data_IF_939444700475
#
_entry.id   IF_939444700475
#
_cell.length_a   1.000
_cell.length_b   1.000
_cell.length_c   1.000
_cell.angle_alpha   90.00
_cell.angle_beta   90.00
_cell.angle_gamma   90.00
#
_symmetry.space_group_name_H-M   'P 1'
#
loop_
_entity.id
_entity.type
_entity.pdbx_description
1 polymer ?
#
# COMPACT_ATOMS: atom_id res chain seq x y z
N UNK A 1 -12.37 -43.11 15.64
CA UNK A 1 -11.55 -41.63 14.89
C UNK A 1 -12.70 -41.13 14.13
N UNK A 2 -13.46 -39.98 14.62
CA UNK A 2 -14.65 -39.11 14.15
C UNK A 2 -13.63 -38.24 13.58
N UNK A 3 -13.13 -37.50 12.39
CA UNK A 3 -12.48 -36.84 12.00
C UNK A 3 -13.62 -35.53 12.16
N UNK A 4 -13.27 -34.45 12.74
CA UNK A 4 -13.85 -33.43 12.49
C UNK A 4 -14.16 -32.64 10.88
N UNK A 5 -15.18 -33.33 10.48
CA UNK A 5 -15.54 -33.24 8.95
C UNK A 5 -16.30 -31.83 8.90
N UNK A 6 -15.71 -30.89 8.49
CA UNK A 6 -15.55 -29.24 7.56
C UNK A 6 -17.08 -29.35 7.35
N UNK A 7 -18.01 -28.36 7.94
CA UNK A 7 -19.55 -28.16 7.18
C UNK A 7 -19.30 -28.22 5.57
N UNK A 8 -18.35 -27.94 4.94
CA UNK A 8 -18.26 -28.16 3.59
C UNK A 8 -18.12 -29.59 3.11
N UNK A 9 -17.71 -30.44 4.11
CA UNK A 9 -16.86 -32.25 3.78
C UNK A 9 -18.37 -32.49 4.27
N UNK A 10 -19.16 -32.39 4.97
CA UNK A 10 -20.20 -32.61 5.84
C UNK A 10 -21.27 -32.83 4.57
N UNK A 11 -21.50 -31.57 4.04
CA UNK A 11 -22.53 -31.30 2.97
C UNK A 11 -22.05 -32.08 1.42
N UNK A 12 -20.86 -32.23 1.14
CA UNK A 12 -20.22 -33.02 0.01
C UNK A 12 -20.37 -34.35 0.23
N UNK A 13 -20.33 -34.87 1.05
CA UNK A 13 -20.36 -36.58 1.84
C UNK A 13 -22.05 -36.67 1.69
N UNK A 14 -22.56 -35.92 1.71
CA UNK A 14 -24.17 -36.03 2.04
C UNK A 14 -24.79 -35.97 0.80
N UNK A 15 -24.29 -34.89 -0.07
CA UNK A 15 -24.49 -35.12 -1.69
C UNK A 15 -24.30 -36.54 -2.38
N UNK A 16 -23.20 -37.02 -1.68
CA UNK A 16 -22.46 -37.76 -2.53
C UNK A 16 -23.15 -39.23 -2.65
N UNK A 17 -23.33 -39.55 -1.30
CA UNK A 17 -24.13 -40.54 -0.61
C UNK A 17 -25.60 -40.12 -1.57
N UNK A 18 -26.35 -39.20 -1.17
CA UNK A 18 -28.28 -39.28 -1.64
C UNK A 18 -28.15 -39.61 -3.71
N UNK A 19 -26.64 -39.20 -4.65
CA UNK A 19 -26.31 -39.53 -5.52
C UNK A 19 -25.73 -40.80 -5.86
N UNK A 20 -25.48 -41.54 -5.03
CA UNK A 20 -25.30 -42.91 -5.21
C UNK A 20 -26.33 -43.82 -4.88
N UNK A 21 -27.13 -43.28 -3.88
CA UNK A 21 -28.93 -43.82 -3.65
C UNK A 21 -29.57 -43.80 -5.28
N UNK A 22 -29.40 -42.38 -5.42
CA UNK A 22 -30.64 -42.55 -6.77
C UNK A 22 -29.24 -43.51 -8.12
N UNK A 23 -28.49 -43.37 -8.28
CA UNK A 23 -27.74 -44.13 -9.29
C UNK A 23 -28.15 -45.84 -8.64
N UNK A 24 -28.30 -45.92 -7.83
CA UNK A 24 -28.36 -47.69 -7.02
C UNK A 24 -29.75 -48.00 -7.57
N UNK A 25 -30.81 -47.24 -7.24
CA UNK A 25 -32.10 -47.26 -7.01
C UNK A 25 -32.50 -46.92 -9.02
N UNK A 26 -31.75 -46.17 -9.45
CA UNK A 26 -32.15 -45.70 -10.77
C UNK A 26 -31.75 -47.51 -11.42
N UNK A 27 -30.27 -48.01 -11.23
CA UNK A 27 -30.15 -48.72 -11.66
C UNK A 27 -30.64 -50.03 -11.36
N UNK A 28 -30.99 -50.62 -10.27
CA UNK A 28 -32.60 -51.64 -9.53
C UNK A 28 -33.70 -51.58 -10.41
N UNK A 29 -33.93 -50.25 -10.43
CA UNK A 29 -35.27 -49.89 -11.72
C UNK A 29 -35.32 -50.70 -13.34
N UNK A 30 -33.83 -49.95 -13.41
CA UNK A 30 -33.63 -50.38 -14.84
C UNK A 30 -33.87 -51.67 -15.25
N UNK A 31 -32.92 -52.55 -14.12
CA UNK A 31 -32.45 -53.89 -14.57
C UNK A 31 -33.76 -54.66 -13.95
N UNK A 32 -35.11 -53.85 -13.50
CA UNK A 32 -36.83 -54.70 -13.37
C UNK A 32 -37.06 -54.55 -14.72
N UNK A 33 -36.81 -53.06 -15.08
CA UNK A 33 -37.81 -52.55 -16.12
C UNK A 33 -37.63 -53.65 -17.57
N UNK A 34 -35.60 -53.99 -17.39
CA UNK A 34 -35.55 -54.53 -18.75
C UNK A 34 -35.57 -56.47 -18.07
N UNK A 35 -36.41 -56.46 -17.86
CA UNK A 35 -36.98 -58.22 -17.92
C UNK A 35 -38.15 -58.35 -18.27
N UNK A 36 -38.74 -57.14 -18.82
CA UNK A 36 -40.28 -57.46 -19.28
C UNK A 36 -39.86 -57.95 -20.82
N UNK A 37 -40.76 -59.13 -21.27
CA UNK A 37 -39.99 -59.86 -22.69
C UNK A 37 -40.37 -59.26 -24.37
N UNK A 38 -38.77 -58.56 -24.43
CA UNK A 38 -38.67 -58.08 -25.73
C UNK A 38 -39.42 -58.85 -26.90
N UNK A 39 -40.55 -58.21 -27.45
CA UNK A 39 -41.32 -58.63 -28.41
C UNK A 39 -42.38 -58.83 -28.68
N UNK A 40 -43.48 -58.90 -27.70
CA UNK A 40 -44.53 -59.04 -27.22
C UNK A 40 -45.85 -57.69 -27.47
N UNK A 41 -45.31 -56.87 -27.66
CA UNK A 41 -46.15 -55.37 -28.07
C UNK A 41 -45.93 -55.20 -29.50
N UNK A 42 -46.77 -55.34 -30.18
CA UNK A 42 -46.99 -54.47 -31.91
C UNK A 42 -47.59 -53.26 -31.19
N UNK A 43 -46.93 -52.50 -30.77
CA UNK A 43 -47.48 -51.27 -29.66
C UNK A 43 -47.39 -50.05 -30.95
N UNK A 44 -48.60 -49.86 -31.34
CA UNK A 44 -49.15 -49.04 -32.19
C UNK A 44 -47.93 -47.51 -32.05
N UNK A 45 -47.40 -46.94 -33.14
CA UNK A 45 -46.79 -46.14 -33.80
C UNK A 45 -47.19 -45.08 -32.18
N UNK A 46 -46.62 -44.50 -31.86
CA UNK A 46 -46.89 -43.17 -30.55
C UNK A 46 -47.56 -41.90 -30.96
N UNK A 47 -47.48 -41.79 -32.77
CA UNK A 47 -48.52 -40.68 -33.03
C UNK A 47 -49.69 -41.54 -33.66
N UNK A 48 -49.87 -42.59 -33.50
CA UNK A 48 -51.46 -43.51 -33.95
C UNK A 48 -52.22 -43.93 -33.10
N UNK A 49 -51.22 -43.90 -31.83
CA UNK A 49 -52.07 -44.27 -30.11
C UNK A 49 -53.42 -42.92 -30.10
N UNK A 50 -54.28 -43.32 -29.75
CA UNK A 50 -55.46 -42.50 -29.47
C UNK A 50 -54.82 -41.65 -27.99
N UNK A 51 -54.80 -40.43 -28.11
CA UNK A 51 -54.56 -39.32 -26.96
C UNK A 51 -55.44 -39.38 -25.39
N UNK A 52 -54.89 -39.29 -24.61
CA UNK A 52 -55.30 -39.30 -23.68
C UNK A 52 -57.14 -38.66 -23.48
N UNK A 53 -58.10 -39.64 -23.40
CA UNK A 53 -59.11 -39.16 -23.12
C UNK A 53 -59.70 -37.37 -22.69
N UNK A 54 -60.52 -37.30 -22.40
CA UNK A 54 -60.68 -36.08 -22.34
C UNK A 54 -61.27 -35.99 -20.67
N UNK A 55 -61.62 -36.44 -19.86
CA UNK A 55 -61.78 -36.90 -18.34
C UNK A 55 -60.41 -37.31 -17.64
N UNK A 56 -59.46 -37.85 -18.75
CA UNK A 56 -57.74 -38.18 -18.16
C UNK A 56 -56.84 -36.62 -18.32
N UNK A 57 -57.56 -36.04 -19.76
CA UNK A 57 -57.01 -34.68 -19.61
C UNK A 57 -57.20 -33.54 -18.59
N UNK A 58 -58.22 -33.33 -18.50
CA UNK A 58 -58.95 -32.78 -17.49
C UNK A 58 -58.61 -33.33 -15.72
N UNK A 59 -58.55 -34.32 -15.46
CA UNK A 59 -58.61 -35.02 -14.54
C UNK A 59 -57.15 -35.34 -14.34
N UNK A 60 -56.40 -36.27 -13.91
CA UNK A 60 -55.12 -36.69 -13.41
C UNK A 60 -54.18 -35.72 -14.37
N UNK A 61 -53.87 -35.58 -15.48
CA UNK A 61 -53.35 -35.24 -16.02
C UNK A 61 -52.72 -33.80 -16.00
N UNK A 62 -53.99 -32.85 -15.83
CA UNK A 62 -54.11 -31.49 -15.84
C UNK A 62 -53.99 -30.95 -14.11
N UNK A 63 -54.04 -32.12 -13.19
CA UNK A 63 -53.46 -32.18 -12.04
C UNK A 63 -52.09 -32.28 -11.45
N UNK A 64 -51.79 -33.30 -11.66
CA UNK A 64 -50.52 -33.30 -12.56
C UNK A 64 -49.85 -32.06 -12.25
N UNK A 65 -49.94 -31.04 -13.44
CA UNK A 65 -49.20 -30.24 -14.26
C UNK A 65 -49.34 -29.47 -13.17
N UNK A 66 -50.20 -28.81 -12.97
CA UNK A 66 -50.99 -28.05 -11.99
C UNK A 66 -50.16 -28.19 -10.32
N UNK A 67 -50.14 -29.72 -10.08
CA UNK A 67 -49.42 -29.48 -8.74
C UNK A 67 -47.94 -29.63 -9.30
N UNK A 68 -47.34 -29.50 -10.16
CA UNK A 68 -45.60 -29.18 -10.91
C UNK A 68 -45.39 -28.13 -10.36
N UNK A 69 -46.65 -26.82 -11.06
CA UNK A 69 -46.98 -25.59 -10.86
C UNK A 69 -46.68 -24.64 -9.87
N UNK A 70 -47.56 -25.47 -8.70
CA UNK A 70 -47.82 -25.07 -7.58
C UNK A 70 -46.28 -25.41 -6.86
N UNK A 71 -46.20 -26.85 -6.98
CA UNK A 71 -44.75 -26.45 -6.86
C UNK A 71 -43.83 -26.00 -6.77
N UNK A 72 -43.33 -25.94 -7.94
CA UNK A 72 -42.22 -24.42 -8.32
C UNK A 72 -42.78 -23.19 -7.91
N UNK A 73 -43.81 -22.75 -7.90
CA UNK A 73 -44.35 -21.46 -6.85
C UNK A 73 -44.16 -21.75 -5.55
N UNK A 74 -43.92 -22.82 -4.95
CA UNK A 74 -43.82 -22.90 -3.37
C UNK A 74 -42.39 -22.68 -3.08
N UNK A 75 -41.32 -23.39 -4.41
CA UNK A 75 -39.84 -23.69 -4.28
C UNK A 75 -39.44 -21.94 -4.48
N UNK A 76 -40.22 -21.49 -5.66
CA UNK A 76 -39.42 -19.75 -5.57
C UNK A 76 -40.15 -18.99 -4.38
N UNK A 77 -41.22 -18.68 -3.99
CA UNK A 77 -41.75 -17.96 -3.52
C UNK A 77 -41.35 -18.48 -1.69
N UNK A 78 -40.78 -19.25 -1.41
CA UNK A 78 -40.09 -19.59 -0.23
C UNK A 78 -38.40 -19.78 -0.45
N UNK A 79 -37.69 -20.26 -1.36
CA UNK A 79 -36.36 -20.15 -1.61
C UNK A 79 -36.39 -18.57 -1.87
N UNK A 80 -36.55 -18.10 -2.75
CA UNK A 80 -36.28 -16.79 -3.03
C UNK A 80 -36.14 -15.96 -2.11
N UNK A 81 -37.09 -15.77 -1.10
CA UNK A 81 -37.01 -14.76 0.49
C UNK A 81 -35.72 -15.67 1.22
N UNK A 82 -35.70 -17.20 1.26
CA UNK A 82 -34.81 -17.46 1.96
C UNK A 82 -33.44 -17.13 1.38
N UNK A 83 -33.17 -17.28 0.64
CA UNK A 83 -31.64 -17.12 -0.47
C UNK A 83 -31.45 -15.95 -0.26
N UNK A 84 -32.49 -14.92 -1.01
CA UNK A 84 -32.24 -13.08 0.09
C UNK A 84 -31.99 -12.99 1.25
N UNK A 85 -32.46 -13.41 2.51
CA UNK A 85 -32.11 -13.42 3.68
C UNK A 85 -30.41 -13.57 4.06
N UNK A 86 -29.82 -14.67 3.08
CA UNK A 86 -28.24 -14.98 2.55
C UNK A 86 -27.76 -14.16 2.29
N UNK A 87 -28.38 -12.87 1.48
CA UNK A 87 -27.57 -12.20 0.38
C UNK A 87 -26.36 -10.97 1.37
N UNK A 88 -26.64 -10.26 2.44
CA UNK A 88 -26.00 -9.96 2.78
C UNK A 88 -24.13 -10.26 3.28
N UNK A 89 -24.59 -11.43 4.08
CA UNK A 89 -23.40 -12.71 3.97
C UNK A 89 -22.43 -13.11 3.13
N UNK A 90 -23.09 -12.71 1.46
CA UNK A 90 -22.65 -13.32 0.21
C UNK A 90 -21.97 -12.08 -0.21
N UNK A 91 -22.61 -10.98 -0.16
CA UNK A 91 -22.15 -9.61 -0.19
C UNK A 91 -20.24 -9.67 0.69
N UNK A 92 -20.74 -9.50 1.72
CA UNK A 92 -19.46 -9.32 2.65
C UNK A 92 -18.55 -10.68 2.04
N UNK A 93 -18.75 -11.40 1.86
CA UNK A 93 -17.77 -12.86 1.71
C UNK A 93 -17.44 -12.73 0.05
N UNK A 94 -17.81 -11.85 -1.10
CA UNK A 94 -17.42 -11.24 -2.37
C UNK A 94 -16.50 -10.32 -1.85
N UNK A 95 -16.98 -9.15 -1.37
CA UNK A 95 -16.32 -8.18 -0.91
C UNK A 95 -14.82 -8.43 -0.39
N UNK A 96 -14.98 -9.36 0.67
CA UNK A 96 -13.37 -10.17 1.35
C UNK A 96 -12.54 -10.82 0.10
N UNK A 97 -13.13 -11.66 -0.92
CA UNK A 97 -12.32 -12.52 -1.37
C UNK A 97 -12.10 -11.63 -2.59
N UNK A 98 -12.41 -10.62 -3.21
CA UNK A 98 -11.94 -9.41 -4.24
C UNK A 98 -11.00 -9.05 -4.01
N UNK A 99 -10.87 -8.17 -1.88
CA UNK A 99 -9.89 -7.66 -1.72
C UNK A 99 -9.09 -8.66 -1.49
N UNK A 100 -8.54 -9.55 -0.98
CA UNK A 100 -7.94 -10.83 -0.54
C UNK A 100 -7.02 -10.81 -1.83
N UNK A 101 -7.94 -11.09 -3.21
CA UNK A 101 -7.22 -11.17 -4.68
C UNK A 101 -6.12 -9.83 -5.53
N UNK A 102 -7.48 -8.86 -4.99
CA UNK A 102 -6.20 -7.78 -4.98
C UNK A 102 -5.09 -7.45 -4.47
N UNK A 103 -5.11 -7.32 -2.94
CA UNK A 103 -4.04 -7.28 -2.22
C UNK A 103 -2.67 -8.50 -2.68
N UNK A 104 -3.78 -10.19 -3.39
CA UNK A 104 -2.17 -10.98 -3.70
C UNK A 104 -1.70 -10.22 -5.15
N UNK A 105 -2.79 -9.75 -5.91
CA UNK A 105 -2.05 -8.99 -7.70
C UNK A 105 -1.22 -8.45 -6.98
N UNK A 106 -1.39 -7.12 -6.36
CA UNK A 106 -0.67 -6.10 -5.52
C UNK A 106 0.82 -6.61 -5.35
N UNK A 107 0.64 -7.44 -4.40
CA UNK A 107 2.02 -8.21 -3.55
C UNK A 107 3.09 -8.90 -4.79
N UNK A 108 2.32 -9.67 -5.58
CA UNK A 108 2.71 -9.90 -6.62
C UNK A 108 3.57 -9.18 -7.62
N UNK A 109 3.14 -7.53 -8.12
CA UNK A 109 3.74 -6.90 -8.44
C UNK A 109 4.42 -6.18 -7.90
N UNK A 110 4.25 -5.79 -6.60
CA UNK A 110 5.26 -5.49 -5.67
C UNK A 110 6.71 -5.98 -5.55
N UNK A 111 6.57 -7.33 -5.91
CA UNK A 111 8.02 -8.02 -5.70
C UNK A 111 9.28 -8.11 -6.84
N UNK A 112 10.17 -8.60 -6.61
CA UNK A 112 11.26 -8.15 -7.12
C UNK A 112 11.25 -8.99 -8.52
N UNK A 113 11.89 -8.35 -9.69
CA UNK A 113 12.03 -9.07 -11.19
C UNK A 113 12.31 -10.71 -10.95
N UNK A 114 13.13 -10.89 -10.27
CA UNK A 114 13.23 -12.15 -9.89
C UNK A 114 12.42 -13.44 -9.56
N UNK A 115 10.96 -12.69 -9.06
CA UNK A 115 9.85 -13.24 -8.60
C UNK A 115 8.64 -12.84 -10.12
N UNK A 116 9.03 -12.34 -10.75
CA UNK A 116 7.94 -12.05 -11.70
C UNK A 116 7.41 -10.58 -11.67
N UNK A 117 7.74 -9.52 -10.78
CA UNK A 117 7.12 -8.42 -10.02
C UNK A 117 7.83 -7.42 -11.12
N UNK A 118 6.92 -6.27 -10.66
CA UNK A 118 7.78 -4.65 -11.34
C UNK A 118 9.14 -4.57 -10.43
N UNK A 119 9.15 -4.35 -9.51
CA UNK A 119 10.96 -4.54 -8.80
C UNK A 119 10.53 -3.77 -8.02
N UNK A 120 9.26 -3.13 -7.62
CA UNK A 120 8.80 -2.13 -6.03
C UNK A 120 10.09 -1.88 -5.61
N UNK A 121 10.30 -3.94 -4.29
CA UNK A 121 10.69 -4.33 -3.91
C UNK A 121 12.53 -4.17 -3.52
N UNK A 122 12.58 -4.06 -4.89
CA UNK A 122 14.14 -4.02 -4.84
C UNK A 122 14.64 -2.19 -4.43
N UNK A 123 14.07 -1.42 -4.74
CA UNK A 123 13.89 0.19 -4.41
C UNK A 123 13.84 0.05 -2.78
N UNK A 124 12.10 -0.71 -2.70
CA UNK A 124 11.50 0.30 -1.75
C UNK A 124 11.44 -0.49 -0.03
N UNK A 125 12.62 -1.73 -0.42
CA UNK A 125 12.72 -2.91 0.65
C UNK A 125 11.18 -3.97 0.34
N UNK A 126 11.05 -5.21 1.17
CA UNK A 126 10.70 -6.08 0.88
C UNK A 126 9.37 -6.02 1.41
N UNK A 127 9.52 -5.25 3.23
CA UNK A 127 8.35 -4.71 3.70
C UNK A 127 8.14 -3.51 3.79
N UNK A 128 8.71 -2.62 2.33
CA UNK A 128 8.11 -1.30 2.33
C UNK A 128 8.87 -0.62 3.43
N UNK A 129 10.19 -0.98 3.88
CA UNK A 129 10.78 -0.37 5.01
C UNK A 129 11.59 0.99 4.20
N UNK A 130 11.95 0.92 3.17
CA UNK A 130 12.71 1.61 2.42
C UNK A 130 14.23 1.04 2.30
N UNK A 131 14.84 1.57 0.95
CA UNK A 131 16.20 0.28 0.60
C UNK A 131 17.20 1.28 0.18
N UNK A 132 18.80 1.28 -0.06
CA UNK A 132 19.31 1.82 -1.25
C UNK A 132 19.95 1.01 -1.96
N UNK A 133 19.81 1.43 -3.02
CA UNK A 133 19.90 0.63 -4.80
C UNK A 133 20.76 1.61 -5.45
N UNK A 134 21.92 1.11 -6.62
CA UNK A 134 22.50 1.76 -7.33
C UNK A 134 21.54 2.43 -8.13
N UNK A 135 22.30 3.88 -8.65
CA UNK A 135 21.56 4.45 -9.81
C UNK A 135 22.51 5.74 -10.41
N UNK A 136 22.76 5.49 -11.66
CA UNK A 136 23.25 6.48 -12.91
C UNK A 136 22.64 7.79 -12.49
N UNK A 137 23.79 8.59 -12.57
CA UNK A 137 23.04 9.92 -12.57
C UNK A 137 23.84 10.79 -14.10
N UNK A 138 22.98 11.32 -14.50
CA UNK A 138 23.00 12.20 -16.09
C UNK A 138 22.74 13.61 -16.21
N UNK A 139 23.55 14.13 -16.90
CA UNK A 139 23.43 15.45 -17.04
C UNK A 139 22.50 15.94 -17.57
N UNK A 140 22.18 17.03 -18.24
CA UNK A 140 21.32 18.13 -18.94
C UNK A 140 21.21 17.02 -20.26
N UNK A 141 21.95 16.74 -20.85
CA UNK A 141 22.33 16.04 -22.28
C UNK A 141 21.90 14.48 -21.99
N UNK A 142 21.92 14.24 -20.80
CA UNK A 142 21.83 12.47 -20.92
C UNK A 142 23.12 11.72 -20.85
N UNK A 143 24.12 12.84 -20.82
CA UNK A 143 25.40 12.12 -20.69
C UNK A 143 25.85 11.34 -18.91
N UNK A 144 26.32 10.46 -19.04
CA UNK A 144 27.17 9.63 -17.49
C UNK A 144 27.42 10.79 -17.12
N UNK A 145 27.21 10.93 -15.74
CA UNK A 145 28.10 11.25 -15.15
C UNK A 145 29.30 10.68 -13.74
N UNK A 146 28.15 10.18 -13.11
CA UNK A 146 28.53 9.16 -12.53
C UNK A 146 26.94 8.21 -11.80
N UNK A 147 28.04 7.27 -10.90
CA UNK A 147 27.00 5.59 -10.28
C UNK A 147 26.97 6.15 -8.75
N UNK A 148 26.10 6.48 -8.43
CA UNK A 148 25.61 6.69 -6.86
C UNK A 148 24.18 5.49 -6.15
N UNK A 149 24.53 5.38 -4.92
CA UNK A 149 23.55 4.55 -4.23
C UNK A 149 22.10 5.85 -3.28
N UNK A 150 21.11 5.40 -4.42
CA UNK A 150 20.10 6.18 -4.18
C UNK A 150 18.93 5.59 -3.29
N UNK A 151 18.57 6.43 -2.25
CA UNK A 151 18.20 6.16 -1.07
C UNK A 151 16.31 5.69 -1.92
N UNK A 152 15.50 4.42 -1.38
CA UNK A 152 14.01 4.80 -1.87
C UNK A 152 13.73 4.49 -0.74
N UNK A 153 12.49 5.46 -0.48
CA UNK A 153 12.06 6.02 0.33
C UNK A 153 11.28 4.95 1.52
N UNK A 154 10.73 4.62 2.31
CA UNK A 154 9.87 3.47 2.88
C UNK A 154 8.46 4.03 2.67
N UNK A 155 7.83 3.05 2.30
CA UNK A 155 6.17 3.34 1.50
C UNK A 155 5.45 2.35 2.95
N UNK A 156 5.94 1.93 3.97
CA UNK A 156 4.92 1.28 5.23
C UNK A 156 4.38 2.61 6.15
N UNK A 157 5.13 4.02 5.75
CA UNK A 157 4.16 4.81 6.02
C UNK A 157 3.58 6.46 5.06
N UNK A 158 3.75 5.48 3.97
CA UNK A 158 2.77 6.49 3.33
C UNK A 158 1.82 6.76 2.93
N UNK A 159 0.72 6.37 3.54
CA UNK A 159 -0.75 6.93 3.71
C UNK A 159 -0.85 7.65 5.18
N UNK A 160 0.42 8.00 5.63
CA UNK A 160 -0.14 8.87 6.51
C UNK A 160 0.32 10.23 6.30
N UNK A 161 0.88 10.77 4.59
CA UNK A 161 1.38 11.90 4.40
C UNK A 161 0.86 11.99 2.85
N UNK A 162 -0.01 11.14 1.84
CA UNK A 162 -0.09 11.05 0.58
C UNK A 162 -1.85 10.39 0.74
N UNK A 163 -2.81 11.15 -0.28
CA UNK A 163 -3.95 10.28 -0.19
C UNK A 163 -3.47 9.41 -0.85
N UNK A 164 -4.70 8.11 -1.49
CA UNK A 164 -4.62 7.39 -2.25
C UNK A 164 -4.29 8.32 -4.00
N UNK A 165 -5.10 8.86 -4.08
CA UNK A 165 -5.12 9.60 -5.38
C UNK A 165 -3.63 10.23 -5.63
N UNK A 166 -3.19 10.58 -4.80
CA UNK A 166 -1.92 11.14 -4.40
C UNK A 166 -0.67 10.42 -5.28
N UNK A 167 -0.50 8.95 -4.63
CA UNK A 167 0.05 7.64 -4.36
C UNK A 167 -0.54 7.42 -6.13
N UNK A 168 -1.63 7.12 -6.53
CA UNK A 168 -1.84 6.66 -7.66
C UNK A 168 -1.03 7.80 -8.84
N UNK A 169 -1.19 9.24 -8.76
CA UNK A 169 -0.66 10.05 -9.74
C UNK A 169 0.79 9.77 -9.56
N UNK A 170 1.63 9.44 -8.64
CA UNK A 170 3.12 9.37 -8.28
C UNK A 170 3.39 7.82 -9.22
N UNK A 171 2.43 6.99 -9.28
CA UNK A 171 2.86 5.51 -9.59
C UNK A 171 2.38 5.91 -11.22
N UNK A 172 0.90 6.35 -11.70
CA UNK A 172 0.94 6.85 -12.75
C UNK A 172 2.10 7.67 -13.85
N UNK A 173 2.79 8.81 -12.96
CA UNK A 173 3.44 9.46 -13.72
C UNK A 173 5.06 9.61 -13.65
N UNK A 174 5.31 8.70 -12.54
CA UNK A 174 7.12 8.61 -11.83
C UNK A 174 6.66 10.03 -11.10
N UNK A 175 8.50 9.79 -10.43
CA UNK A 175 8.85 11.27 -10.40
C UNK A 175 9.73 11.70 -10.49
N UNK A 176 9.85 12.63 -11.58
CA UNK A 176 10.72 13.51 -12.28
C UNK A 176 12.25 13.81 -11.63
N UNK A 177 13.57 13.66 -12.10
CA UNK A 177 14.59 13.70 -11.37
C UNK A 177 15.09 12.70 -10.61
N UNK A 178 14.02 11.19 -10.30
CA UNK A 178 14.64 10.50 -9.43
C UNK A 178 14.32 8.95 -9.91
N UNK A 179 14.95 7.98 -9.51
CA UNK A 179 14.73 6.65 -10.02
C UNK A 179 13.59 6.16 -10.55
N UNK A 180 12.44 7.01 -9.75
CA UNK A 180 11.00 6.43 -9.66
C UNK A 180 10.50 6.52 -11.25
N UNK A 181 10.68 5.39 -11.79
CA UNK A 181 9.43 5.81 -13.55
C UNK A 181 7.99 6.08 -13.51
N UNK A 182 7.16 6.32 -14.43
CA UNK A 182 5.95 6.16 -14.53
C UNK A 182 6.08 4.57 -14.75
N UNK A 183 4.80 3.54 -13.99
CA UNK A 183 4.53 2.72 -13.95
C UNK A 183 2.66 2.63 -14.64
N UNK A 184 2.25 3.49 -14.50
CA UNK A 184 0.94 3.64 -15.16
C UNK A 184 0.69 4.00 -16.72
N UNK A 185 -0.54 3.30 -17.40
CA UNK A 185 -0.15 3.47 -18.79
C UNK A 185 -0.74 5.31 -19.41
N UNK A 186 -1.40 5.80 -18.72
CA UNK A 186 -1.25 7.58 -18.96
C UNK A 186 -0.49 7.58 -19.02
N UNK A 187 0.73 7.42 -18.18
CA UNK A 187 2.33 7.97 -17.98
C UNK A 187 3.54 7.22 -18.83
N UNK A 188 3.34 6.28 -19.97
CA UNK A 188 3.56 5.44 -20.71
C UNK A 188 4.07 4.34 -20.23
N UNK A 189 3.92 3.92 -18.65
CA UNK A 189 4.53 2.76 -18.19
C UNK A 189 3.54 1.39 -18.44
N UNK A 190 3.25 0.19 -17.96
CA UNK A 190 2.82 -1.29 -18.09
C UNK A 190 1.75 -1.43 -17.17
N UNK A 191 1.36 -0.59 -16.29
CA UNK A 191 0.31 -0.74 -15.62
C UNK A 191 -1.14 -0.38 -16.42
N UNK A 192 -2.08 -0.70 -15.93
CA UNK A 192 -3.70 -0.65 -15.97
C UNK A 192 -4.18 0.42 -14.88
N UNK A 193 -4.85 0.97 -14.91
CA UNK A 193 -5.21 2.26 -13.36
C UNK A 193 -6.05 0.50 -12.46
N UNK A 194 -6.54 -0.38 -13.29
CA UNK A 194 -6.98 -1.44 -12.02
C UNK A 194 -5.82 -1.94 -11.35
N UNK A 195 -4.50 -1.93 -12.09
CA UNK A 195 -3.19 -2.92 -11.38
C UNK A 195 -2.48 -1.87 -11.04
N UNK A 196 -2.98 -0.74 -11.00
CA UNK A 196 -2.38 0.39 -9.77
C UNK A 196 -3.55 0.24 -8.44
N UNK A 197 -4.68 0.18 -8.87
CA UNK A 197 -5.32 -0.11 -7.83
C UNK A 197 -5.26 -0.96 -6.59
N UNK A 198 -4.92 -2.31 -7.34
CA UNK A 198 -3.91 -3.42 -6.58
C UNK A 198 -2.65 -2.90 -6.08
N UNK A 199 -2.05 -2.61 -6.84
CA UNK A 199 -0.68 -2.25 -6.18
C UNK A 199 -1.03 -1.27 -4.50
N UNK A 200 -1.70 -0.39 -4.79
CA UNK A 200 -2.07 0.51 -3.71
C UNK A 200 -3.13 0.05 -2.56
N UNK A 201 -4.00 -1.12 -2.81
CA UNK A 201 -4.44 -1.88 -1.55
C UNK A 201 -3.16 -2.85 -1.00
N UNK A 202 -2.34 -3.18 -1.84
CA UNK A 202 -1.27 -4.06 -1.32
C UNK A 202 -0.71 -3.15 -0.56
N UNK A 203 -0.25 -1.72 -0.88
CA UNK A 203 0.41 -0.75 0.20
C UNK A 203 -0.15 -0.95 1.30
N UNK A 204 -1.56 -0.21 1.49
CA UNK A 204 -2.35 -0.41 2.24
C UNK A 204 -1.88 -1.37 3.32
N UNK A 205 -1.87 -2.26 2.74
CA UNK A 205 -1.23 -3.74 4.25
C UNK A 205 0.29 -3.97 5.31
N UNK A 206 0.59 -2.75 3.67
CA UNK A 206 2.04 -2.27 4.53
C UNK A 206 2.68 -1.29 5.86
N UNK A 207 1.04 -0.49 5.84
CA UNK A 207 1.56 0.68 6.56
C UNK A 207 1.80 0.20 8.21
N UNK A 208 2.10 0.96 8.84
CA UNK A 208 2.49 1.49 10.41
C UNK A 208 1.35 2.39 10.62
N UNK A 209 1.47 2.18 11.93
CA UNK A 209 0.09 3.50 12.95
C UNK A 209 0.69 4.93 12.84
N UNK A 210 0.35 5.78 13.22
CA UNK A 210 1.10 7.23 13.09
C UNK A 210 1.72 6.75 14.45
N UNK A 211 1.10 6.18 15.68
CA UNK A 211 1.73 6.17 17.17
C UNK A 211 2.82 5.60 16.43
N UNK A 212 2.89 4.19 15.84
CA UNK A 212 4.31 3.90 15.36
C UNK A 212 5.68 5.05 15.01
N UNK A 213 4.93 5.45 13.98
CA UNK A 213 5.43 6.24 13.13
C UNK A 213 6.15 7.32 13.69
N UNK A 214 5.44 8.03 14.53
CA UNK A 214 6.21 8.98 15.83
C UNK A 214 7.09 8.49 16.82
N UNK A 215 6.55 7.12 17.23
CA UNK A 215 7.55 6.82 18.18
C UNK A 215 9.04 6.59 17.66
N UNK A 216 9.09 5.61 16.33
CA UNK A 216 10.02 5.52 15.22
C UNK A 216 11.02 7.23 15.10
N UNK A 217 10.35 7.81 14.46
CA UNK A 217 11.11 8.99 14.51
C UNK A 217 11.45 9.93 15.83
N UNK A 218 10.97 9.47 17.08
CA UNK A 218 11.59 9.94 18.37
C UNK A 218 12.67 9.53 18.49
N UNK A 219 12.54 8.27 18.26
CA UNK A 219 14.33 7.27 18.89
C UNK A 219 15.13 7.23 18.00
N UNK A 220 15.04 7.77 16.61
CA UNK A 220 15.37 8.07 15.86
C UNK A 220 16.37 9.50 15.91
N UNK A 221 15.19 10.41 15.96
CA UNK A 221 15.88 11.65 16.73
C UNK A 221 16.94 11.52 17.76
N UNK A 222 16.55 11.16 18.85
CA UNK A 222 17.32 11.14 20.16
C UNK A 222 18.80 10.31 19.28
N UNK A 223 18.74 9.44 18.89
CA UNK A 223 20.53 8.88 18.26
C UNK A 223 20.61 10.11 17.21
N UNK A 224 20.42 10.69 16.62
CA UNK A 224 20.64 11.63 16.03
C UNK A 224 21.53 12.98 16.43
N UNK A 225 20.65 13.29 18.15
CA UNK A 225 21.15 14.05 18.72
C UNK A 225 22.47 13.83 19.32
N UNK A 226 23.00 12.54 19.16
CA UNK A 226 24.31 12.01 20.24
C UNK A 226 25.21 11.87 19.22
N UNK A 227 24.78 11.48 17.58
CA UNK A 227 25.61 11.48 16.47
C UNK A 227 26.57 12.73 16.85
N UNK A 228 28.18 12.52 16.77
CA UNK A 228 29.26 12.82 16.45
C UNK A 228 29.46 13.27 14.77
N UNK A 229 29.82 14.26 14.79
CA UNK A 229 30.57 14.67 13.46
C UNK A 229 31.80 13.50 12.82
N UNK A 230 30.83 13.25 11.42
CA UNK A 230 31.71 11.72 11.30
C UNK A 230 33.42 12.52 10.55
N UNK A 231 33.21 13.49 10.02
CA UNK A 231 34.51 14.39 9.64
C UNK A 231 35.55 14.14 11.15
N UNK A 232 35.19 15.00 12.01
CA UNK A 232 35.64 14.50 13.10
C UNK A 232 35.91 13.49 13.91
N UNK A 233 35.06 12.49 13.62
CA UNK A 233 35.19 10.53 13.92
C UNK A 233 36.25 10.11 12.87
N UNK A 234 36.13 10.63 11.84
CA UNK A 234 36.95 9.71 10.86
C UNK A 234 38.42 10.34 11.37
N UNK A 235 38.64 11.47 11.24
CA UNK A 235 40.21 12.24 11.44
C UNK A 235 40.34 11.40 12.97
N UNK A 236 39.76 11.39 13.61
CA UNK A 236 40.41 10.85 14.92
C UNK A 236 40.67 9.22 15.19
N UNK A 237 40.04 8.69 14.20
CA UNK A 237 39.88 6.77 14.02
C UNK A 237 41.15 7.12 13.27
N UNK A 238 41.43 7.81 11.82
CA UNK A 238 42.44 7.71 11.33
C UNK A 238 44.01 7.92 12.17
N UNK A 239 43.81 8.91 12.99
CA UNK A 239 44.87 9.63 14.10
C UNK A 239 45.49 8.56 14.91
N UNK A 240 44.31 7.93 16.04
CA UNK A 240 44.74 6.35 16.51
C UNK A 240 45.16 5.07 15.69
N UNK A 241 45.11 5.28 14.50
CA UNK A 241 45.92 4.38 13.89
C UNK A 241 46.66 4.10 13.43
N UNK A 242 47.48 5.29 13.55
CA UNK A 242 48.91 5.95 13.35
C UNK A 242 49.99 5.63 14.46
N UNK A 243 50.98 5.25 13.63
CA UNK A 243 51.87 4.54 14.55
C UNK A 243 51.49 3.30 15.30
N UNK A 244 50.39 2.46 14.84
CA UNK A 244 50.18 1.38 15.04
C UNK A 244 51.00 -0.21 14.19
N UNK A 245 51.58 -1.37 15.14
CA UNK A 245 51.57 -2.17 13.87
C UNK A 245 50.71 -3.13 13.43
N UNK A 246 50.83 -4.16 11.80
CA UNK A 246 50.30 -4.49 11.88
C UNK A 246 49.07 -5.63 12.04
N UNK A 247 49.78 -6.03 13.29
CA UNK A 247 49.55 -7.04 14.20
C UNK A 247 48.39 -5.75 15.15
N UNK A 248 48.71 -4.71 15.59
CA UNK A 248 47.79 -3.88 16.45
C UNK A 248 46.52 -3.26 15.44
N UNK A 249 46.98 -3.02 14.16
CA UNK A 249 45.98 -2.55 13.34
C UNK A 249 44.92 -3.57 12.58
N UNK A 250 45.21 -5.40 13.02
CA UNK A 250 44.47 -6.07 12.95
C UNK A 250 43.46 -6.76 14.20
N UNK A 251 43.84 -5.97 14.81
CA UNK A 251 42.45 -5.89 16.38
C UNK A 251 42.17 -4.23 16.94
N UNK A 252 42.30 -3.00 16.21
CA UNK A 252 42.19 -2.39 15.95
C UNK A 252 40.28 -2.08 16.20
N UNK A 253 39.95 -1.46 17.04
CA UNK A 253 38.32 -1.44 17.31
C UNK A 253 38.15 0.37 17.42
N UNK A 254 37.65 0.30 16.07
CA UNK A 254 37.41 1.74 15.98
C UNK A 254 36.21 2.37 16.50
N UNK A 255 35.69 1.65 17.61
CA UNK A 255 34.43 2.04 18.51
C UNK A 255 35.27 2.57 19.96
N UNK A 256 36.50 2.00 20.21
CA UNK A 256 37.05 2.31 21.89
C UNK A 256 37.95 4.32 21.22
N UNK A 257 38.25 4.52 19.81
CA UNK A 257 38.43 5.99 19.62
C UNK A 257 37.40 6.99 20.63
N UNK A 258 38.04 7.54 21.52
CA UNK A 258 37.25 8.60 22.15
C UNK A 258 37.24 9.86 21.12
N UNK A 259 36.08 9.92 21.10
CA UNK A 259 34.94 10.79 19.95
C UNK A 259 34.29 12.02 21.02
N UNK A 260 34.34 12.39 22.03
CA UNK A 260 33.62 12.56 23.11
C UNK A 260 33.47 14.06 22.73
N UNK A 261 34.90 14.16 22.28
CA UNK A 261 35.14 15.72 22.30
C UNK A 261 35.33 16.68 21.10
N UNK A 262 34.47 15.74 20.33
CA UNK A 262 33.94 15.93 18.35
C UNK A 262 32.83 16.26 19.19
N UNK A 263 32.19 17.33 17.94
CA UNK A 263 31.21 18.05 17.95
C UNK A 263 29.99 17.58 17.59
N UNK A 264 28.79 17.74 17.87
CA UNK A 264 27.69 17.12 17.56
C UNK A 264 27.41 17.51 15.81
N UNK A 265 26.50 16.04 15.26
CA UNK A 265 26.28 16.12 14.02
C UNK A 265 25.27 17.17 13.69
N UNK A 266 24.00 17.35 14.72
CA UNK A 266 23.38 18.26 14.00
C UNK A 266 23.34 19.27 15.62
N UNK A 267 22.97 20.46 15.25
CA UNK A 267 23.20 21.49 16.14
C UNK A 267 21.69 21.88 16.59
N UNK A 268 20.51 21.64 16.12
CA UNK A 268 19.50 21.42 16.99
C UNK A 268 18.67 20.15 16.27
N UNK A 269 17.37 19.89 16.80
CA UNK A 269 16.56 18.96 16.72
C UNK A 269 15.93 19.68 15.50
N UNK A 270 15.62 20.50 15.04
CA UNK A 270 15.18 21.01 13.91
C UNK A 270 15.95 20.54 12.68
N UNK A 271 17.27 20.55 13.15
CA UNK A 271 18.19 20.67 12.12
C UNK A 271 18.77 18.94 11.75
N UNK A 272 18.20 18.40 12.75
CA UNK A 272 18.55 16.69 12.64
C UNK A 272 17.22 16.05 11.96
N UNK A 273 16.00 16.51 12.47
CA UNK A 273 14.59 15.89 12.13
C UNK A 273 14.12 16.35 10.10
N UNK A 274 15.14 17.72 10.28
CA UNK A 274 15.11 18.26 8.94
C UNK A 274 15.79 17.15 7.31
N UNK A 275 16.72 16.34 8.55
CA UNK A 275 17.98 15.53 7.63
C UNK A 275 17.67 13.73 8.39
N UNK A 276 16.71 13.43 8.55
CA UNK A 276 16.60 12.53 9.64
C UNK A 276 16.54 11.49 8.78
N UNK A 277 17.78 10.29 8.94
CA UNK A 277 17.92 9.14 8.24
C UNK A 277 19.02 10.15 7.21
N UNK A 278 19.79 10.41 7.42
CA UNK A 278 20.50 11.25 6.07
C UNK A 278 22.34 10.02 6.16
N UNK A 279 22.64 9.96 7.43
CA UNK A 279 23.34 9.61 8.14
C UNK A 279 23.24 7.53 7.90
N UNK A 280 21.99 7.31 8.89
CA UNK A 280 21.59 6.03 9.12
C UNK A 280 21.02 5.41 8.05
N UNK A 281 20.57 6.00 7.33
CA UNK A 281 19.32 5.30 5.95
C UNK A 281 18.30 5.69 6.79
N UNK A 282 18.11 5.71 8.03
CA UNK A 282 16.43 5.28 8.44
C UNK A 282 15.40 5.80 7.48
N UNK A 283 14.41 4.82 7.56
CA UNK A 283 13.19 4.72 6.23
C UNK A 283 13.30 5.25 5.31
N UNK A 284 14.91 5.17 4.61
CA UNK A 284 14.98 5.96 3.01
C UNK A 284 15.04 7.19 2.62
N UNK A 285 14.95 7.50 4.27
CA UNK A 285 14.89 9.12 4.47
C UNK A 285 13.01 9.82 3.99
N UNK A 286 12.27 8.49 4.07
CA UNK A 286 10.88 9.45 4.38
C UNK A 286 10.29 10.81 5.15
N UNK A 287 11.22 10.35 6.12
CA UNK A 287 10.79 11.48 7.41
C UNK A 287 11.88 12.59 7.08
N UNK A 288 12.60 12.55 6.28
CA UNK A 288 13.57 13.86 5.81
C UNK A 288 13.25 15.03 4.84
N UNK A 289 13.07 16.28 5.02
CA UNK A 289 12.56 17.46 4.31
C UNK A 289 13.77 17.40 3.79
N UNK A 290 15.08 17.28 3.34
CA UNK A 290 16.11 17.54 3.17
C UNK A 290 15.92 16.68 1.84
N UNK A 291 15.66 15.87 2.19
CA UNK A 291 14.96 14.41 0.42
C UNK A 291 14.56 15.54 -0.65
N UNK A 292 13.52 16.35 -0.26
CA UNK A 292 12.97 17.17 -1.34
C UNK A 292 13.59 18.86 -1.67
N UNK A 293 14.56 19.43 -0.31
CA UNK A 293 14.85 20.35 -0.07
C UNK A 293 16.39 21.03 -0.15
N UNK A 294 16.89 19.62 -0.73
CA UNK A 294 18.23 19.46 -0.26
C UNK A 294 18.91 18.94 -1.63
N UNK A 295 19.74 19.70 -2.18
CA UNK A 295 20.66 18.86 -3.97
C UNK A 295 21.18 17.55 -2.88
N UNK A 296 21.30 16.19 -4.04
CA UNK A 296 21.43 15.38 -3.69
C UNK A 296 21.89 14.67 -2.33
N UNK A 297 20.69 15.15 -1.17
CA UNK A 297 20.47 14.38 0.13
C UNK A 297 20.11 12.73 -0.26
N UNK A 298 19.60 12.54 -1.26
CA UNK A 298 19.03 10.97 -1.74
C UNK A 298 19.98 10.16 -1.81
N UNK A 299 21.40 10.52 -2.20
CA UNK A 299 22.40 9.82 -2.47
C UNK A 299 23.74 10.02 -1.37
N UNK A 300 23.97 10.86 -0.48
CA UNK A 300 25.22 11.24 0.35
C UNK A 300 25.80 12.09 0.19
N UNK A 301 25.36 12.91 -1.05
CA UNK A 301 26.21 13.85 -0.91
C UNK A 301 25.24 15.37 -1.03
N UNK A 302 24.59 15.35 0.14
CA UNK A 302 23.88 16.25 0.36
C UNK A 302 24.95 17.82 0.00
N UNK A 303 24.37 18.54 -0.44
CA UNK A 303 24.46 19.94 -0.60
C UNK A 303 23.90 20.99 0.77
N UNK A 304 24.15 22.42 0.46
CA UNK A 304 23.80 23.30 1.63
C UNK A 304 21.80 22.94 1.71
N UNK A 305 21.58 22.59 3.12
CA UNK A 305 20.12 22.72 3.48
C UNK A 305 19.63 23.77 2.81
N UNK A 306 18.42 23.45 2.03
CA UNK A 306 17.03 24.46 2.02
C UNK A 306 17.66 24.85 0.29
N UNK A 307 18.55 24.11 -0.44
CA UNK A 307 19.06 25.38 -1.05
C UNK A 307 18.19 24.54 -2.34
N UNK A 308 17.19 23.80 -2.26
CA UNK A 308 16.22 23.57 -3.66
C UNK A 308 16.77 22.19 -4.28
N UNK A 309 16.25 21.46 -4.78
CA UNK A 309 16.11 20.32 -5.38
C UNK A 309 14.33 19.90 -6.09
N UNK A 310 13.99 18.58 -5.64
CA UNK A 310 12.85 18.02 -5.85
C UNK A 310 11.55 19.33 -5.58
N UNK A 311 11.75 20.31 -4.33
CA UNK A 311 11.04 21.00 -3.58
C UNK A 311 11.34 22.46 -3.87
N UNK A 312 10.75 23.12 -3.42
CA UNK A 312 11.42 24.92 -3.79
C UNK A 312 12.88 25.08 -3.15
N UNK A 313 13.74 26.58 -2.71
CA UNK A 313 14.68 26.48 -2.37
C UNK A 313 13.71 27.21 -1.30
N UNK A 314 14.36 27.30 -0.10
CA UNK A 314 13.88 27.58 1.49
C UNK A 314 14.14 28.96 1.88
N UNK A 315 15.47 29.73 0.93
CA UNK A 315 16.22 30.61 1.65
C UNK A 315 14.98 31.61 1.37
N UNK A 316 14.00 32.03 1.11
CA UNK A 316 12.85 32.97 0.93
C UNK A 316 11.92 32.47 1.92
N UNK A 317 11.73 31.73 2.94
CA UNK A 317 10.51 31.50 3.61
C UNK A 317 10.06 32.56 5.00
N UNK A 318 11.02 33.41 4.85
CA UNK A 318 10.06 34.42 5.79
C UNK A 318 9.77 35.83 4.74
N UNK A 319 10.27 35.92 3.57
CA UNK A 319 8.87 36.58 2.65
C UNK A 319 7.86 35.72 2.27
N UNK A 320 7.89 34.19 2.13
CA UNK A 320 6.56 33.68 1.70
C UNK A 320 5.82 33.95 3.19
N UNK A 321 6.37 33.60 4.85
CA UNK A 321 5.61 33.41 5.90
C UNK A 321 6.50 34.37 6.83
N UNK A 322 5.77 35.87 6.58
CA UNK A 322 6.48 36.89 7.49
C UNK A 322 5.77 37.06 8.83
N UNK A 323 6.07 37.66 9.61
CA UNK A 323 6.25 37.65 11.24
C UNK A 323 7.23 36.44 11.72
N UNK A 324 7.24 36.74 13.15
CA UNK A 324 7.70 35.92 13.65
C UNK A 324 6.49 34.80 14.52
N UNK A 325 5.74 35.35 15.21
CA UNK A 325 5.08 34.32 15.98
C UNK A 325 3.85 33.81 14.63
N UNK A 326 3.14 34.67 13.97
CA UNK A 326 2.44 34.15 12.76
C UNK A 326 2.73 33.67 12.01
N UNK A 327 3.99 33.61 11.42
CA UNK A 327 4.28 33.29 9.95
C UNK A 327 5.02 31.85 10.26
N UNK A 328 5.46 31.92 11.91
CA UNK A 328 5.96 29.98 12.37
C UNK A 328 4.84 29.90 12.42
N UNK A 329 3.27 29.64 12.94
CA UNK A 329 2.47 29.11 12.85
C UNK A 329 1.70 28.72 11.46
N UNK A 330 1.27 29.35 10.69
CA UNK A 330 1.13 29.19 9.14
C UNK A 330 2.30 28.55 8.81
N UNK A 331 3.42 28.40 8.69
CA UNK A 331 4.10 27.68 7.83
C UNK A 331 4.27 26.05 8.91
N UNK A 332 4.22 26.13 9.78
CA UNK A 332 3.85 24.86 10.78
C UNK A 332 2.36 24.06 10.05
N UNK A 333 1.41 25.22 10.53
CA UNK A 333 0.09 24.43 9.34
C UNK A 333 0.37 24.15 8.08
N UNK A 334 1.09 24.90 7.49
CA UNK A 334 1.21 24.62 5.53
C UNK A 334 2.24 22.86 5.62
N UNK A 335 3.24 22.69 6.75
CA UNK A 335 4.06 21.55 6.63
C UNK A 335 3.23 20.37 7.17
N UNK A 336 2.32 20.85 8.23
CA UNK A 336 1.52 19.77 8.52
C UNK A 336 0.47 19.12 8.09
N UNK A 337 -0.71 20.35 6.77
CA UNK A 337 -1.21 19.51 6.06
C UNK A 337 -0.59 19.08 4.28
N UNK A 338 0.36 19.82 4.21
CA UNK A 338 1.08 19.29 2.99
C UNK A 338 0.27 20.87 2.12
N UNK A 339 1.12 20.58 1.01
CA UNK A 339 0.38 21.79 -0.20
C UNK A 339 -1.06 20.90 -1.12
N UNK A 340 -2.07 21.88 -1.47
CA UNK A 340 -3.02 21.53 -1.77
C UNK A 340 -3.26 21.76 -3.53
N UNK A 341 -3.38 21.50 -4.50
CA UNK A 341 -3.36 21.96 -6.30
C UNK A 341 -3.80 22.95 -6.07
N UNK A 342 -3.51 24.68 -6.54
CA UNK A 342 -4.10 25.27 -6.82
C UNK A 342 -4.26 26.15 -5.80
N UNK A 343 -4.39 25.76 -4.44
CA UNK A 343 -4.85 26.32 -3.04
C UNK A 343 -3.70 27.55 -2.74
N UNK A 344 -4.10 28.54 -2.09
CA UNK A 344 -3.07 29.36 -1.75
C UNK A 344 -2.01 28.82 -0.33
N UNK A 345 -1.16 29.02 -0.51
CA UNK A 345 -0.33 29.05 0.85
C UNK A 345 0.94 30.63 1.29
N UNK A 346 0.85 31.00 2.07
CA UNK A 346 1.72 32.23 2.52
C UNK A 346 0.95 33.02 2.22
N UNK A 347 1.63 34.05 1.79
CA UNK A 347 1.81 35.39 1.34
C UNK A 347 1.26 34.92 -0.19
N UNK A 348 2.43 34.29 -0.78
CA UNK A 348 2.30 34.11 -2.36
C UNK A 348 2.75 32.85 -3.17
N UNK A 349 2.40 32.33 -2.31
CA UNK A 349 2.30 30.55 -2.47
C UNK A 349 0.91 29.75 -3.60
N UNK A 350 1.49 29.32 -4.21
CA UNK A 350 0.16 28.23 -5.19
C UNK A 350 0.74 26.96 -4.67
N UNK A 351 -0.11 26.11 -3.96
CA UNK A 351 0.16 24.70 -3.79
C UNK A 351 0.04 23.72 -5.00
N UNK A 352 1.12 23.41 -5.11
CA UNK A 352 1.38 22.28 -6.40
C UNK A 352 0.56 20.80 -6.30
N UNK A 353 -0.01 20.41 -4.93
CA UNK A 353 -0.34 19.09 -4.73
C UNK A 353 1.16 17.89 -3.93
N UNK A 354 1.79 18.06 -4.45
CA UNK A 354 3.26 17.34 -4.36
C UNK A 354 3.92 17.56 -2.79
N UNK A 355 3.66 18.73 -2.12
CA UNK A 355 4.41 18.63 -0.90
C UNK A 355 3.33 17.64 -0.17
N UNK A 356 3.55 16.91 0.59
CA UNK A 356 2.84 16.19 1.55
C UNK A 356 2.28 16.89 2.78
N UNK A 357 1.93 16.25 3.57
CA UNK A 357 1.94 16.33 4.97
C UNK A 357 1.94 16.01 6.04
N UNK A 358 2.58 16.37 6.98
CA UNK A 358 3.25 15.62 7.79
C UNK A 358 2.99 15.50 9.47
N UNK A 359 1.37 16.21 9.56
CA UNK A 359 1.17 16.19 11.05
C UNK A 359 -0.56 15.62 11.00
N UNK A 360 -0.95 15.08 9.73
CA UNK A 360 -2.44 14.66 9.56
C UNK A 360 -2.27 14.18 8.61
N UNK A 361 -3.05 12.81 8.96
CA UNK A 361 -2.93 11.63 7.68
C UNK A 361 -4.52 12.10 7.10
N UNK A 362 -4.50 11.92 5.94
CA UNK A 362 -5.35 12.18 4.64
C UNK A 362 -6.22 11.86 4.82
N UNK A 363 -7.53 12.53 4.66
CA UNK A 363 -9.21 11.53 4.40
C UNK A 363 -8.99 10.08 3.15
N UNK A 364 -9.51 9.19 3.66
CA UNK A 364 -10.18 8.15 2.90
C UNK A 364 -11.38 8.20 1.77
N UNK A 365 -11.38 8.67 0.72
CA UNK A 365 -12.86 8.62 0.24
C UNK A 365 -13.32 7.62 0.25
N UNK A 366 -14.59 7.05 -0.40
CA UNK A 366 -15.09 6.18 -0.28
C UNK A 366 -15.19 6.51 -1.89
N UNK A 367 -14.17 5.60 -2.89
CA UNK A 367 -14.27 5.98 -4.26
C UNK A 367 -14.60 4.66 -5.16
N UNK A 368 -15.24 4.94 -6.09
CA UNK A 368 -16.18 3.68 -6.98
C UNK A 368 -14.81 2.67 -7.62
N UNK A 369 -15.03 1.65 -6.82
CA UNK A 369 -14.22 0.53 -7.32
C UNK A 369 -13.15 -0.25 -6.30
N UNK A 370 -12.89 0.87 -5.36
CA UNK A 370 -12.03 0.56 -4.46
C UNK A 370 -13.33 -0.75 -3.28
N UNK A 371 -12.54 -1.96 -3.38
CA UNK A 371 -13.34 -2.37 -2.62
C UNK A 371 -12.58 -3.15 -1.05
N UNK A 372 -13.64 -3.15 0.26
CA UNK A 372 -12.57 -2.92 1.50
C UNK A 372 -11.73 -2.07 2.06
N UNK A 373 -11.87 -0.95 1.60
CA UNK A 373 -11.22 0.46 1.76
C UNK A 373 -12.30 0.65 2.82
N UNK A 374 -12.23 1.13 4.21
CA UNK A 374 -12.80 1.50 5.24
C UNK A 374 -12.17 3.12 4.89
N UNK A 375 -13.36 4.35 4.40
CA UNK A 375 -13.46 5.70 4.44
C UNK A 375 -13.22 5.90 5.97
N UNK A 376 -12.58 7.03 5.87
CA UNK A 376 -12.23 7.72 7.28
C UNK A 376 -11.99 9.70 6.56
N UNK A 377 -13.04 10.07 8.15
CA UNK A 377 -12.01 12.27 8.00
C UNK A 377 -10.47 12.00 8.21
N UNK A 378 -10.44 12.98 7.61
CA UNK A 378 -9.25 13.76 7.78
C UNK A 378 -8.58 13.71 9.31
N UNK A 379 -7.39 13.03 9.54
CA UNK A 379 -6.36 13.07 10.93
C UNK A 379 -7.08 14.63 11.62
N UNK A 380 -6.82 14.77 12.91
CA UNK A 380 -6.56 15.71 13.71
C UNK A 380 -5.05 16.43 13.78
N UNK A 381 -4.73 16.88 13.56
CA UNK A 381 -2.88 17.50 14.49
C UNK A 381 -3.12 17.22 15.93
N UNK A 382 -3.66 17.00 16.62
CA UNK A 382 -3.53 16.99 18.23
C UNK A 382 -3.03 15.11 18.05
N UNK A 383 -3.82 14.80 17.35
CA UNK A 383 -3.18 13.07 16.98
C UNK A 383 -2.13 12.81 16.35
N UNK A 384 -2.09 14.06 15.56
CA UNK A 384 -0.54 13.97 14.75
C UNK A 384 -0.53 12.96 13.29
N UNK A 385 0.14 13.27 12.65
CA UNK A 385 0.37 12.03 11.70
C UNK A 385 1.92 10.69 11.51
N UNK A 386 2.75 11.44 10.59
CA UNK A 386 4.10 10.64 10.96
C UNK A 386 5.10 11.42 11.87
N UNK A 387 4.49 13.05 11.81
CA UNK A 387 5.21 13.88 12.91
C UNK A 387 4.38 14.29 14.53
N UNK A 388 4.58 14.78 14.92
CA UNK A 388 4.02 15.38 16.33
C UNK A 388 4.09 17.16 15.45
N UNK A 389 2.82 17.69 16.30
CA UNK A 389 2.69 19.03 15.78
C UNK A 389 4.06 20.03 16.77
N UNK A 390 4.51 19.53 17.47
CA UNK A 390 5.91 20.03 18.22
C UNK A 390 7.34 19.56 17.14
N UNK A 391 7.65 18.52 16.83
CA UNK A 391 8.50 17.82 15.97
C UNK A 391 8.83 18.86 14.56
N UNK A 392 7.08 19.31 14.07
CA UNK A 392 7.34 20.13 13.17
C UNK A 392 7.59 21.54 13.18
N UNK A 393 7.30 22.25 14.58
CA UNK A 393 7.60 23.10 14.62
C UNK A 393 8.84 23.31 15.05
N UNK A 394 9.78 22.53 15.52
CA UNK A 394 11.50 22.40 15.09
C UNK A 394 11.80 22.82 13.77
N UNK A 395 11.13 21.70 13.58
CA UNK A 395 11.72 21.77 11.66
C UNK A 395 11.43 22.97 11.23
N UNK A 396 10.64 23.78 11.24
CA UNK A 396 9.85 24.93 11.28
C UNK A 396 10.88 26.24 11.79
N UNK A 397 11.25 25.94 12.80
CA UNK A 397 12.11 26.57 13.30
C UNK A 397 13.78 27.03 12.82
N UNK A 398 13.91 25.71 12.36
CA UNK A 398 15.55 25.54 11.71
C UNK A 398 15.54 25.74 10.35
N UNK A 399 14.21 25.78 9.62
CA UNK A 399 14.08 26.05 7.94
C UNK A 399 14.22 27.75 7.93
N UNK A 400 13.13 28.47 8.92
CA UNK A 400 13.10 29.77 9.03
C UNK A 400 14.57 30.33 9.07
N UNK A 401 15.58 29.82 9.77
CA UNK A 401 17.27 30.01 10.36
C UNK A 401 17.76 30.12 8.78
N UNK A 402 17.36 29.30 8.15
CA UNK A 402 17.89 29.02 6.71
C UNK A 402 18.28 30.60 5.76
N UNK A 403 16.81 30.90 6.51
CA UNK A 403 16.74 32.17 5.42
C UNK A 403 17.75 32.99 5.32
N UNK A 404 18.05 33.68 3.94
CA UNK A 404 18.75 34.84 3.39
C UNK A 404 18.25 35.83 2.99
#
# INVERSE_FOLDING_TARGET
>A
MLLAVSTQTSIGLFVLFLSLVIAVVFGLVNLRQGKAEIGSEIELAPNRRPYLSDDELEGRKLDRTLSMGLLGLFILGIGLPLYWLQEPSRQDGATERIREEFIGRGAAMFAPTAEGGYNCAFCHGPDGGGGSTPYTITDAEGRFVKEVQWKGPALNTVFLRYSREEIRFVLEYGRLATPMPAWGAAGGGPLTEQKLQELIDYLGTLQITPKEAQKAATEELAKAMEERDPACVTARTEAAKQGLSEDELAKFDPAKVDTDSCPKRWKSEGEALFNLGYDSGFAGGSYSCGRCHTPGWSYGEKGRDGAGALGPNLGGVLTQFPGDSLGVTQMTDFVCNGSVLGARYGQYGQGSGRMPGFCVVPAVEATEGEVGVEAHDVGSMEQGGMYTKDQVEKIVEYVRSLAR
#
